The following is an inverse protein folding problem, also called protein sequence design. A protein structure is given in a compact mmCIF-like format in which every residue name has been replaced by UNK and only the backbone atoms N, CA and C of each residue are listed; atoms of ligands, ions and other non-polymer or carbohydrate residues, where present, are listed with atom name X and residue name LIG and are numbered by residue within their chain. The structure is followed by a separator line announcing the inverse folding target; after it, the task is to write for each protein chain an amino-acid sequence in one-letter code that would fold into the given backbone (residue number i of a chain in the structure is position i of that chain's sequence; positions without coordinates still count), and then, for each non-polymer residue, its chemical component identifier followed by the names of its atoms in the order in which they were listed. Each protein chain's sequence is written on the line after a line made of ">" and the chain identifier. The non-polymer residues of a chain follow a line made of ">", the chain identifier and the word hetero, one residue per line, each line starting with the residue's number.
data_IF_056094824205
#
_entry.id   IF_056094824205
#
_cell.length_a   1.000
_cell.length_b   1.000
_cell.length_c   1.000
_cell.angle_alpha   90.00
_cell.angle_beta   90.00
_cell.angle_gamma   90.00
#
_symmetry.space_group_name_H-M   'P 1'
#
loop_
_entity.id
_entity.type
_entity.pdbx_description
1 polymer ?
#
# COMPACT_ATOMS: atom_id res chain seq x y z
N UNK A 1 -6.05 19.11 3.22
CA UNK A 1 -5.25 18.11 3.18
C UNK A 1 -4.30 18.41 2.24
N UNK A 2 -3.18 17.49 1.56
CA UNK A 2 -2.14 17.43 0.99
C UNK A 2 -1.77 16.85 -0.18
N UNK A 3 -1.12 17.38 -1.15
CA UNK A 3 -1.03 16.12 -2.43
C UNK A 3 0.27 16.35 -2.63
N UNK A 4 0.90 15.11 -3.19
CA UNK A 4 2.02 14.84 -3.29
C UNK A 4 2.16 14.06 -3.99
N UNK A 5 3.50 14.10 -5.23
CA UNK A 5 4.23 13.19 -6.40
C UNK A 5 4.93 12.82 -6.27
N UNK A 6 5.07 11.48 -6.58
CA UNK A 6 6.46 10.68 -6.72
C UNK A 6 6.75 9.63 -6.99
N UNK A 7 7.99 8.96 -7.39
CA UNK A 7 7.98 7.88 -7.97
C UNK A 7 7.99 6.48 -6.65
N UNK A 8 6.97 5.71 -6.81
CA UNK A 8 6.94 4.54 -6.20
C UNK A 8 7.99 3.57 -5.77
N UNK A 9 8.71 3.69 -4.71
CA UNK A 9 9.91 3.06 -4.65
C UNK A 9 9.95 1.88 -3.77
N UNK A 10 8.76 1.82 -3.31
CA UNK A 10 8.98 0.30 -2.16
C UNK A 10 7.44 0.08 -1.76
N UNK A 11 6.95 -0.69 -1.59
CA UNK A 11 6.32 -1.47 -1.19
C UNK A 11 6.28 -2.07 0.22
N UNK A 12 5.37 -2.35 1.55
CA UNK A 12 6.25 -2.33 2.57
C UNK A 12 5.52 -4.16 2.67
N UNK A 13 6.14 -5.14 2.88
CA UNK A 13 5.68 -6.58 3.33
C UNK A 13 4.12 -6.75 4.18
N UNK A 14 4.25 -5.88 4.86
CA UNK A 14 2.68 -5.66 5.66
C UNK A 14 1.56 -5.25 5.00
N UNK A 15 1.94 -4.88 3.98
CA UNK A 15 0.79 -3.98 3.02
C UNK A 15 -0.55 -5.06 2.56
N UNK A 16 -1.37 -4.64 2.68
CA UNK A 16 -2.72 -6.26 2.67
C UNK A 16 -3.93 -6.08 3.69
N UNK A 17 -4.17 -7.15 4.65
CA UNK A 17 -5.01 -7.63 4.88
C UNK A 17 -4.36 -7.28 6.99
N UNK A 18 -4.99 -5.98 7.27
CA UNK A 18 -4.58 -5.90 8.83
C UNK A 18 -5.90 -6.00 9.48
N UNK A 19 -5.48 -6.47 11.12
CA UNK A 19 -7.05 -6.16 11.61
C UNK A 19 -6.75 -5.22 12.87
N UNK A 20 -7.83 -4.49 12.75
CA UNK A 20 -8.05 -3.10 14.00
C UNK A 20 -8.16 -3.32 15.46
N UNK A 21 -7.74 -3.13 16.38
CA UNK A 21 -8.86 -3.36 17.52
C UNK A 21 -9.42 -2.34 17.53
N UNK A 22 -11.19 -3.58 18.07
CA UNK A 22 -12.54 -3.16 18.49
C UNK A 22 -12.75 -1.36 18.58
N UNK A 23 -11.39 -1.48 19.74
CA UNK A 23 -12.08 -0.16 20.71
C UNK A 23 -10.93 1.37 20.59
N UNK A 24 -9.81 0.93 20.15
CA UNK A 24 -8.51 1.76 20.22
C UNK A 24 -8.72 1.77 18.36
N UNK A 25 -8.89 0.94 17.39
CA UNK A 25 -8.38 1.53 16.21
C UNK A 25 -7.09 0.84 15.56
N UNK A 26 -6.23 0.63 16.25
CA UNK A 26 -4.87 -0.03 16.63
C UNK A 26 -5.06 -1.07 15.65
N UNK A 27 -3.78 -1.20 14.59
CA UNK A 27 -3.46 -2.17 14.16
C UNK A 27 -3.05 -3.30 14.98
N UNK A 28 -3.51 -4.65 15.29
CA UNK A 28 -3.43 -5.79 16.07
C UNK A 28 -1.65 -6.24 15.38
N UNK A 29 -0.96 -6.60 16.69
CA UNK A 29 0.35 -7.21 16.62
C UNK A 29 0.04 -8.45 17.28
N UNK A 30 0.39 -9.71 15.84
CA UNK A 30 0.13 -10.88 16.38
C UNK A 30 -1.21 -11.35 17.16
N UNK A 31 -2.15 -10.80 16.83
CA UNK A 31 -3.34 -11.15 17.59
C UNK A 31 -3.70 -9.93 18.38
N UNK A 32 -3.21 -9.28 19.12
CA UNK A 32 -2.81 -8.62 20.32
C UNK A 32 -3.07 -6.86 20.06
N UNK A 33 -4.17 -6.31 21.17
CA UNK A 33 -3.64 -4.26 21.33
C UNK A 33 -3.05 -4.54 22.54
N UNK A 34 -1.37 -3.63 22.30
CA UNK A 34 -1.10 -3.24 23.61
C UNK A 34 -2.00 -3.16 24.52
N UNK A 35 -3.02 -2.18 24.49
CA UNK A 35 -3.48 -1.74 25.50
C UNK A 35 -4.86 -3.01 26.08
N UNK A 36 -5.07 -3.23 24.74
CA UNK A 36 -6.58 -4.11 24.93
C UNK A 36 -6.46 -5.48 25.00
N UNK A 37 -5.45 -6.01 24.87
CA UNK A 37 -5.03 -7.41 24.81
C UNK A 37 -5.33 -8.32 23.54
N UNK A 38 -5.60 -9.43 23.25
CA UNK A 38 -5.94 -10.45 22.49
C UNK A 38 -7.57 -10.10 21.97
N UNK A 39 -7.12 -10.37 20.78
CA UNK A 39 -8.75 -10.20 20.22
C UNK A 39 -8.76 -10.55 18.53
N UNK A 40 -9.89 -10.67 18.20
CA UNK A 40 -10.18 -11.28 16.65
C UNK A 40 -10.01 -9.51 15.86
N UNK A 41 -10.37 -8.82 16.12
CA UNK A 41 -10.71 -7.25 15.82
C UNK A 41 -11.72 -7.40 14.35
N UNK A 42 -11.38 -6.31 13.85
CA UNK A 42 -12.08 -5.35 12.89
C UNK A 42 -11.07 -5.67 11.62
N UNK A 43 -11.12 -6.47 10.55
CA UNK A 43 -10.66 -6.83 9.40
C UNK A 43 -10.72 -5.05 8.44
N UNK A 44 -9.41 -5.09 7.90
CA UNK A 44 -9.26 -4.02 7.06
C UNK A 44 -8.23 -3.90 6.51
N UNK A 45 -8.16 -3.34 4.91
CA UNK A 45 -6.87 -3.35 4.25
C UNK A 45 -6.02 -1.72 3.85
N UNK A 46 -4.66 -1.96 3.86
CA UNK A 46 -3.72 -0.72 3.77
C UNK A 46 -3.04 -1.36 2.67
N UNK A 47 -2.22 -0.23 2.38
CA UNK A 47 -1.17 -0.38 1.47
C UNK A 47 0.33 0.78 2.45
N UNK A 48 1.60 0.31 2.61
CA UNK A 48 2.27 0.51 3.07
C UNK A 48 3.18 1.38 1.64
N UNK A 49 3.72 2.43 1.66
CA UNK A 49 4.67 2.32 0.65
C UNK A 49 5.67 3.76 0.93
N UNK A 50 6.21 4.17 -0.09
CA UNK A 50 7.35 5.03 -0.36
C UNK A 50 7.62 5.37 -1.46
N UNK A 51 7.27 6.86 -1.37
CA UNK A 51 7.52 7.50 -2.61
C UNK A 51 8.63 8.83 -2.73
N UNK A 52 9.57 8.68 -4.19
CA UNK A 52 10.63 9.30 -3.68
C UNK A 52 10.42 10.57 -5.06
N UNK A 53 10.60 11.99 -4.65
CA UNK A 53 10.35 12.76 -5.42
C UNK A 53 11.98 13.64 -5.90
N UNK A 54 13.08 12.91 -5.67
CA UNK A 54 14.27 13.61 -6.38
C UNK A 54 14.77 14.05 -5.22
N UNK A 55 14.33 14.91 -3.93
CA UNK A 55 14.62 15.61 -3.21
C UNK A 55 14.30 14.59 -2.04
N UNK A 56 13.87 13.58 -1.39
CA UNK A 56 13.33 13.11 -0.39
C UNK A 56 12.58 11.81 -0.73
N UNK A 57 12.33 11.09 0.17
CA UNK A 57 11.66 9.87 0.30
C UNK A 57 10.27 10.46 0.93
N UNK A 58 9.07 9.84 1.01
CA UNK A 58 7.82 10.24 1.95
C UNK A 58 7.28 8.98 2.41
N UNK A 59 7.19 8.38 3.50
CA UNK A 59 6.31 6.79 3.60
C UNK A 59 4.71 7.65 3.61
N UNK A 60 4.01 6.72 3.09
CA UNK A 60 2.67 6.97 2.37
C UNK A 60 1.95 5.14 3.73
N UNK A 61 0.53 6.04 4.01
CA UNK A 61 -0.55 4.57 4.18
C UNK A 61 -1.18 5.04 3.74
N UNK A 62 -1.59 4.41 2.52
CA UNK A 62 -2.72 4.02 1.80
C UNK A 62 -3.99 3.49 2.59
N UNK A 63 -4.85 4.07 2.82
CA UNK A 63 -6.54 3.40 3.31
C UNK A 63 -7.01 2.54 2.83
N UNK A 64 -8.53 1.86 3.49
CA UNK A 64 -9.10 1.17 2.31
C UNK A 64 -9.60 1.62 1.10
N UNK A 65 -9.96 2.81 0.99
CA UNK A 65 -10.47 3.53 -0.14
C UNK A 65 -9.09 4.03 -0.41
N UNK A 66 -7.87 4.33 -0.98
CA UNK A 66 -7.37 4.60 -1.58
C UNK A 66 -6.58 2.82 -2.00
N UNK A 67 -6.40 1.89 -1.40
CA UNK A 67 -6.34 0.82 -1.46
C UNK A 67 -6.74 0.22 -2.89
N UNK A 68 -8.56 -0.07 -2.41
CA UNK A 68 -9.28 -0.33 -3.17
C UNK A 68 -9.85 0.75 -5.03
N UNK A 69 -8.96 1.91 -4.54
CA UNK A 69 -8.96 2.41 -6.17
C UNK A 69 -7.72 2.38 -6.66
N UNK A 70 -6.39 2.43 -5.97
CA UNK A 70 -5.94 2.21 -6.60
C UNK A 70 -5.19 0.82 -7.38
N UNK A 71 -5.92 -0.59 -6.70
CA UNK A 71 -5.66 -1.89 -7.32
C UNK A 71 -7.17 -2.22 -7.98
N UNK A 72 -7.96 -1.69 -7.47
CA UNK A 72 -9.27 -1.71 -8.67
C UNK A 72 -9.98 -3.45 -7.98
N UNK A 73 -9.44 -3.52 -6.58
CA UNK A 73 -10.20 -4.73 -5.55
C UNK A 73 -11.14 -4.14 -4.47
N UNK A 74 -12.15 -4.66 -4.13
CA UNK A 74 -12.35 -4.91 -3.16
C UNK A 74 -11.78 -5.05 -2.06
N UNK A 75 -12.42 -4.74 -0.45
CA UNK A 75 -11.75 -5.60 0.70
C UNK A 75 -11.65 -7.07 0.42
N UNK A 76 -13.11 -7.35 0.11
CA UNK A 76 -13.48 -8.90 -0.02
C UNK A 76 -12.32 -9.46 -0.84
N UNK A 77 -12.26 -8.75 -1.93
CA UNK A 77 -11.53 -9.46 -3.13
C UNK A 77 -9.94 -9.92 -2.99
N UNK A 78 -9.58 -8.67 -1.91
CA UNK A 78 -8.01 -8.60 -1.64
C UNK A 78 -8.18 -9.78 -0.53
N UNK A 79 -8.58 -9.44 0.35
CA UNK A 79 -8.92 -10.45 1.42
C UNK A 79 -9.03 -12.16 0.77
N UNK A 80 -9.34 -12.14 0.05
CA UNK A 80 -9.86 -13.46 -0.76
C UNK A 80 -8.54 -13.57 -1.35
N UNK A 81 -8.17 -13.04 -2.32
CA UNK A 81 -6.64 -13.20 -3.19
C UNK A 81 -5.96 -13.70 -2.10
N UNK A 82 -5.56 -13.11 -0.59
CA UNK A 82 -4.50 -13.18 0.25
C UNK A 82 -4.74 -14.96 0.98
N UNK A 83 -5.82 -14.77 1.24
CA UNK A 83 -6.47 -15.54 1.78
C UNK A 83 -5.86 -17.44 0.94
N UNK A 84 -6.02 -17.07 -0.45
CA UNK A 84 -5.90 -17.85 -1.29
C UNK A 84 -4.21 -18.41 -2.04
N UNK A 85 -3.87 -17.04 -1.99
CA UNK A 85 -2.35 -17.38 -2.46
C UNK A 85 -1.08 -16.46 -1.48
N UNK A 86 -1.56 -16.25 -0.31
CA UNK A 86 -0.49 -15.48 0.48
C UNK A 86 -0.54 -14.13 0.60
N UNK A 87 0.11 -13.28 1.33
CA UNK A 87 0.01 -11.98 1.87
C UNK A 87 1.69 -11.38 0.89
N UNK A 88 2.10 -12.58 0.89
CA UNK A 88 3.52 -11.87 -0.06
C UNK A 88 3.15 -12.26 -1.89
N UNK A 89 2.08 -13.20 -2.09
CA UNK A 89 2.02 -13.04 -3.40
C UNK A 89 1.11 -11.33 -3.70
N UNK A 90 0.34 -11.37 -3.14
CA UNK A 90 -0.09 -10.16 -3.40
C UNK A 90 0.25 -8.55 -3.14
N UNK A 91 1.79 -8.52 -2.68
CA UNK A 91 2.50 -7.32 -2.01
C UNK A 91 3.67 -7.73 -3.61
N UNK A 92 3.84 -9.00 -4.00
CA UNK A 92 4.79 -9.00 -4.87
C UNK A 92 3.84 -8.74 -6.16
N UNK A 93 2.56 -8.65 -6.65
CA UNK A 93 1.81 -8.70 -7.62
C UNK A 93 1.68 -6.94 -7.80
N UNK A 94 2.04 -6.24 -6.41
CA UNK A 94 1.45 -4.66 -6.40
C UNK A 94 2.79 -4.57 -6.84
N UNK A 95 4.19 -4.73 -6.55
CA UNK A 95 5.47 -4.47 -6.45
C UNK A 95 5.45 -4.49 -7.89
N UNK A 96 4.91 -5.39 -8.61
CA UNK A 96 5.46 -5.80 -10.52
C UNK A 96 4.93 -4.65 -11.54
N UNK A 97 3.38 -4.34 -10.64
CA UNK A 97 2.50 -3.64 -11.58
C UNK A 97 2.78 -2.15 -10.95
N UNK A 98 3.59 -1.46 -9.96
CA UNK A 98 3.34 -0.60 -9.52
C UNK A 98 4.88 0.67 -9.16
N UNK A 99 5.90 -0.56 -8.72
CA UNK A 99 7.06 0.03 -8.69
C UNK A 99 7.47 0.81 -9.49
N UNK A 100 8.21 1.62 -9.58
CA UNK A 100 8.66 2.98 -10.86
C UNK A 100 7.94 3.75 -10.99
N UNK A 101 6.37 3.25 -11.47
CA UNK A 101 5.66 4.27 -11.42
C UNK A 101 5.59 5.63 -10.52
N UNK A 102 5.06 6.58 -11.51
CA UNK A 102 4.88 8.08 -10.48
C UNK A 102 3.34 8.04 -10.12
N UNK A 103 3.40 8.49 -8.75
CA UNK A 103 1.88 8.23 -8.37
C UNK A 103 1.58 9.87 -7.67
N UNK A 104 0.56 10.38 -7.86
CA UNK A 104 0.26 11.48 -6.75
C UNK A 104 -0.71 10.83 -5.86
N UNK A 105 -0.34 11.35 -4.62
CA UNK A 105 -1.32 11.37 -3.38
C UNK A 105 -2.14 11.89 -2.72
N UNK A 106 -3.08 11.97 -1.95
CA UNK A 106 -3.97 13.29 -1.53
C UNK A 106 -3.93 12.55 -0.27
N UNK A 107 -3.88 13.39 1.08
CA UNK A 107 -4.20 12.86 2.18
C UNK A 107 -3.93 13.88 3.10
N UNK A 108 -3.71 13.46 4.35
CA UNK A 108 -2.80 14.52 5.69
C UNK A 108 -1.74 13.98 6.15
N UNK A 109 -0.67 14.80 6.45
CA UNK A 109 0.43 14.42 7.52
C UNK A 109 -0.03 14.02 8.63
N UNK A 110 0.67 12.89 9.29
CA UNK A 110 -0.07 12.23 10.41
C UNK A 110 1.56 11.98 11.06
N UNK A 111 2.16 12.03 12.35
CA UNK A 111 3.57 11.97 13.10
C UNK A 111 3.21 10.53 13.65
N UNK A 112 4.07 9.87 13.69
CA UNK A 112 4.04 8.94 15.24
C UNK A 112 5.31 8.37 15.75
N UNK A 113 5.90 7.50 16.54
CA UNK A 113 6.80 7.13 16.52
C UNK A 113 8.04 7.24 15.56
N UNK A 114 7.83 6.82 14.52
CA UNK A 114 8.86 6.73 13.38
C UNK A 114 9.16 8.13 12.55
N UNK A 115 8.20 9.00 12.95
CA UNK A 115 8.41 10.24 12.23
C UNK A 115 6.91 10.48 11.18
N UNK A 116 7.58 11.34 10.50
CA UNK A 116 6.04 11.98 9.49
C UNK A 116 5.31 11.23 8.18
N UNK A 117 4.38 10.59 8.05
CA UNK A 117 3.87 10.00 7.20
C UNK A 117 2.72 11.14 6.30
N UNK A 118 2.12 10.39 5.30
CA UNK A 118 1.34 10.89 4.57
C UNK A 118 0.07 9.90 4.33
N UNK A 119 -0.88 9.87 5.14
CA UNK A 119 -1.78 9.13 5.51
C UNK A 119 -3.09 9.38 3.94
N UNK A 120 -3.33 8.74 3.27
CA UNK A 120 -3.85 9.04 1.71
C UNK A 120 -5.02 7.90 1.97
N UNK A 121 -6.11 8.76 1.17
CA UNK A 121 -7.61 7.91 1.34
C UNK A 121 -7.49 7.84 -0.50
N UNK A 122 -6.70 8.78 -1.20
CA UNK A 122 -6.31 8.83 -3.22
C UNK A 122 -5.10 8.58 -3.60
N UNK A 123 -4.84 7.61 -4.20
CA UNK A 123 -3.69 7.65 -4.89
C UNK A 123 -4.11 7.19 -6.21
N UNK A 124 -3.29 8.07 -6.94
CA UNK A 124 -3.58 7.93 -9.16
C UNK A 124 -2.07 7.72 -9.67
N UNK A 125 -2.26 6.91 -10.40
CA UNK A 125 -1.24 6.28 -11.09
C UNK A 125 -0.91 7.97 -12.32
N UNK A 126 -0.11 8.72 -12.27
CA UNK A 126 -0.16 9.65 -12.94
C UNK A 126 1.41 9.66 -14.37
N UNK A 127 1.83 8.45 -14.19
CA UNK A 127 2.93 8.37 -15.26
C UNK A 127 3.26 6.88 -15.06
N UNK A 128 3.43 6.24 -15.85
CA UNK A 128 3.98 4.70 -15.71
C UNK A 128 5.12 4.57 -16.58
N UNK A 129 6.14 4.32 -15.44
CA UNK A 129 7.52 3.98 -15.62
C UNK A 129 7.58 2.91 -17.12
N UNK A 130 8.08 4.13 -17.77
CA UNK A 130 8.12 3.41 -19.42
C UNK A 130 9.56 2.39 -19.43
N UNK A 131 10.42 2.59 -18.65
CA UNK A 131 11.19 1.65 -18.97
C UNK A 131 10.76 0.12 -18.21
N UNK A 132 10.21 -0.14 -17.06
CA UNK A 132 9.42 -1.13 -16.52
C UNK A 132 8.44 -1.73 -17.17
N UNK A 133 7.53 -1.05 -18.14
CA UNK A 133 7.04 -1.45 -19.03
C UNK A 133 7.21 -1.70 -20.38
N UNK A 134 8.35 -1.23 -20.72
CA UNK A 134 9.44 -2.06 -22.13
C UNK A 134 9.84 -3.05 -21.43
N UNK A 135 10.21 -3.19 -19.94
CA UNK A 135 11.08 -4.38 -19.65
C UNK A 135 9.71 -5.46 -19.31
N UNK A 136 8.83 -5.37 -19.19
CA UNK A 136 7.40 -6.29 -19.10
C UNK A 136 7.20 -6.79 -20.49
N UNK A 137 6.91 -5.94 -21.21
CA UNK A 137 6.72 -6.08 -22.29
C UNK A 137 7.27 -6.93 -23.43
N UNK A 138 8.52 -6.65 -23.13
CA UNK A 138 9.59 -7.69 -23.53
C UNK A 138 9.72 -8.95 -23.06
N UNK A 139 9.59 -9.46 -21.67
CA UNK A 139 9.17 -10.51 -20.85
C UNK A 139 7.95 -11.43 -21.32
N UNK A 140 6.86 -10.49 -21.51
CA UNK A 140 5.52 -11.09 -21.49
C UNK A 140 5.85 -11.57 -23.45
N UNK A 141 6.04 -10.93 -24.43
CA UNK A 141 6.46 -11.10 -25.91
C UNK A 141 7.88 -12.56 -26.09
N UNK A 142 8.10 -12.35 -25.24
CA UNK A 142 9.24 -13.24 -25.27
C UNK A 142 10.92 -12.44 -26.05
N UNK A 143 10.61 -11.15 -26.13
CA UNK A 143 11.38 -10.41 -26.69
C UNK A 143 12.34 -9.73 -25.72
N UNK A 144 13.84 -10.05 -25.72
CA UNK A 144 14.80 -9.96 -24.45
C UNK A 144 15.70 -8.87 -24.73
#
# INVERSE_FOLDING_TARGET
>A
GISTKGHLISIKEDSGVIYRCTECRRVLRDGECATHGAQEGNQDIRLRMVLDDTSSSLSLIVNKEGTESLTGMTQEEIANFIQENGSMMFVQNMREKLLGCKLMANGRTIVDEQGAMLLSDRVEIIEVDSVMVAAELRARWGVV
#
